data_IF_981632837392
#
_entry.id   IF_981632837392
#
_cell.length_a   1.000
_cell.length_b   1.000
_cell.length_c   1.000
_cell.angle_alpha   90.00
_cell.angle_beta   90.00
_cell.angle_gamma   90.00
#
_symmetry.space_group_name_H-M   'P 1'
#
loop_
_entity.id
_entity.type
_entity.pdbx_description
1 polymer ?
#
# COMPACT_ATOMS: atom_id res chain seq x y z
N UNK A 1 8.77 -40.62 -12.56
CA UNK A 1 8.74 -39.45 -12.00
C UNK A 1 8.59 -40.23 -10.54
N UNK A 2 9.84 -39.51 -9.81
CA UNK A 2 9.76 -40.11 -8.47
C UNK A 2 8.80 -39.82 -7.34
N UNK A 3 8.64 -40.73 -6.51
CA UNK A 3 7.45 -40.61 -5.23
C UNK A 3 7.74 -39.56 -4.71
N UNK A 4 9.34 -39.09 -4.55
CA UNK A 4 9.75 -38.58 -3.20
C UNK A 4 9.42 -36.94 -3.93
N UNK A 5 9.64 -36.15 -5.01
CA UNK A 5 9.15 -35.20 -5.34
C UNK A 5 7.54 -34.77 -5.54
N UNK A 6 6.42 -35.69 -5.31
CA UNK A 6 5.70 -35.51 -4.76
C UNK A 6 5.19 -34.35 -3.88
N UNK A 7 5.38 -34.45 -2.24
CA UNK A 7 5.66 -32.71 -1.41
C UNK A 7 6.35 -31.58 -2.02
N UNK A 8 7.52 -31.50 -2.89
CA UNK A 8 7.72 -30.59 -3.00
C UNK A 8 6.66 -29.91 -4.00
N UNK A 9 6.36 -30.34 -5.09
CA UNK A 9 5.80 -30.01 -5.96
C UNK A 9 4.01 -29.61 -5.49
N UNK A 10 3.69 -30.47 -4.82
CA UNK A 10 2.20 -29.97 -4.23
C UNK A 10 2.26 -28.42 -3.27
N UNK A 11 3.66 -28.33 -2.34
CA UNK A 11 4.07 -27.65 -1.62
C UNK A 11 4.40 -26.16 -2.63
N UNK A 12 4.89 -26.20 -3.43
CA UNK A 12 5.19 -25.29 -4.73
C UNK A 12 4.02 -24.87 -5.27
N UNK A 13 2.97 -25.57 -5.61
CA UNK A 13 1.55 -25.19 -5.97
C UNK A 13 0.83 -24.70 -5.72
N UNK A 14 1.04 -25.00 -4.17
CA UNK A 14 0.11 -24.53 -3.15
C UNK A 14 0.51 -23.22 -2.74
N UNK A 15 1.61 -22.71 -2.45
CA UNK A 15 2.25 -21.58 -2.91
C UNK A 15 2.37 -20.78 -3.82
N UNK A 16 2.59 -20.67 -5.01
CA UNK A 16 1.61 -20.27 -5.93
C UNK A 16 -0.02 -19.26 -6.24
N UNK A 17 -0.61 -20.56 -5.63
CA UNK A 17 -2.37 -20.01 -5.26
C UNK A 17 -2.54 -18.86 -4.27
N UNK A 18 -1.29 -18.85 -3.08
CA UNK A 18 -1.67 -17.70 -2.31
C UNK A 18 -0.69 -16.41 -2.28
N UNK A 19 -0.67 -16.69 -4.19
CA UNK A 19 0.33 -14.89 -4.31
C UNK A 19 -0.96 -14.33 -5.66
N UNK A 20 -2.40 -14.60 -5.86
CA UNK A 20 -3.60 -14.17 -6.47
C UNK A 20 -3.86 -12.72 -5.24
N UNK A 21 -3.04 -11.61 -5.77
CA UNK A 21 -2.96 -10.57 -4.82
C UNK A 21 -4.22 -10.12 -4.41
N UNK A 22 -4.47 -9.27 -3.87
CA UNK A 22 -5.43 -8.15 -2.87
C UNK A 22 -5.03 -7.16 -4.48
N UNK A 23 -6.26 -6.98 -4.65
CA UNK A 23 -6.13 -5.82 -5.98
C UNK A 23 -6.23 -4.44 -5.11
N UNK A 24 -5.31 -3.77 -4.84
CA UNK A 24 -5.09 -2.65 -3.92
C UNK A 24 -5.79 -1.42 -5.00
N UNK A 25 -6.71 -0.80 -4.10
CA UNK A 25 -7.82 0.39 -4.14
C UNK A 25 -7.26 1.54 -4.58
N UNK A 26 -6.37 2.15 -5.38
CA UNK A 26 -5.98 3.31 -5.47
C UNK A 26 -6.97 4.65 -5.75
N UNK A 27 -7.41 5.03 -4.98
CA UNK A 27 -8.31 6.17 -4.97
C UNK A 27 -7.45 7.63 -5.20
N UNK A 28 -7.24 7.47 -7.22
CA UNK A 28 -6.55 8.71 -7.65
C UNK A 28 -8.16 9.53 -8.34
N UNK A 29 -7.47 10.74 -7.81
CA UNK A 29 -8.60 11.60 -8.81
C UNK A 29 -9.71 10.90 -9.84
N UNK A 30 -8.64 10.50 -10.92
CA UNK A 30 -9.56 10.16 -11.80
C UNK A 30 -9.82 8.92 -11.92
N UNK A 31 -9.53 8.14 -10.59
CA UNK A 31 -10.29 6.62 -10.63
C UNK A 31 -11.30 6.36 -10.07
N UNK A 32 -12.40 5.93 -10.59
CA UNK A 32 -13.40 5.68 -9.39
C UNK A 32 -13.70 4.06 -8.92
N UNK A 33 -14.13 3.84 -8.15
CA UNK A 33 -14.73 2.59 -7.77
C UNK A 33 -15.67 2.79 -8.17
N UNK A 34 -16.69 1.00 -8.21
CA UNK A 34 -18.07 1.38 -8.83
C UNK A 34 -18.71 1.81 -7.66
N UNK A 35 -18.48 1.29 -6.49
CA UNK A 35 -19.23 1.96 -5.09
C UNK A 35 -19.35 4.01 -4.89
N UNK A 36 -18.26 4.70 -5.61
CA UNK A 36 -18.47 5.37 -5.86
C UNK A 36 -18.78 6.43 -7.19
N UNK A 37 -18.99 5.03 -7.99
CA UNK A 37 -19.24 5.59 -9.17
C UNK A 37 -21.13 5.95 -9.15
N UNK A 38 -22.18 6.29 -9.83
CA UNK A 38 -23.58 6.51 -9.65
C UNK A 38 -23.83 7.51 -7.47
N UNK A 39 -23.35 8.02 -7.58
CA UNK A 39 -23.37 8.87 -6.24
C UNK A 39 -23.11 10.23 -6.71
N UNK A 40 -23.79 11.00 -6.38
CA UNK A 40 -24.06 12.35 -6.09
C UNK A 40 -23.02 13.22 -5.77
N UNK A 41 -21.41 13.97 -6.19
CA UNK A 41 -20.98 14.68 -4.87
C UNK A 41 -21.15 16.18 -4.92
N UNK A 42 -20.81 16.91 -3.90
CA UNK A 42 -20.91 18.36 -3.78
C UNK A 42 -19.60 18.89 -4.39
N UNK A 43 -20.05 19.83 -5.02
CA UNK A 43 -18.95 20.22 -5.57
C UNK A 43 -18.88 21.72 -5.06
N UNK A 44 -17.52 21.83 -4.32
CA UNK A 44 -17.24 23.62 -3.96
C UNK A 44 -16.19 24.30 -4.99
N UNK A 45 -16.08 25.65 -4.87
CA UNK A 45 -15.05 26.54 -5.89
C UNK A 45 -13.86 26.66 -4.60
N UNK A 46 -12.94 26.66 -4.97
CA UNK A 46 -11.57 26.67 -3.88
C UNK A 46 -10.13 27.31 -5.24
N UNK A 47 -9.60 28.44 -4.03
CA UNK A 47 -8.28 28.52 -4.73
C UNK A 47 -7.09 27.74 -3.87
N UNK A 48 -6.08 27.26 -4.65
CA UNK A 48 -5.32 26.59 -3.86
C UNK A 48 -4.15 28.15 -3.29
N UNK A 49 -3.70 27.78 -1.73
CA UNK A 49 -3.05 28.23 -0.90
C UNK A 49 -1.44 27.74 -0.99
N UNK A 50 -1.66 26.44 -0.95
CA UNK A 50 -0.17 25.77 -0.84
C UNK A 50 -0.74 24.70 -1.37
N UNK A 51 1.06 23.68 -1.65
CA UNK A 51 1.17 22.38 -1.62
C UNK A 51 2.40 21.62 -1.13
N UNK A 52 2.18 20.83 -0.27
CA UNK A 52 3.35 19.78 0.01
C UNK A 52 3.07 18.32 -0.36
N UNK A 53 4.44 18.16 -0.97
CA UNK A 53 5.03 16.52 -0.54
C UNK A 53 4.61 15.93 0.67
N UNK A 54 3.88 14.84 0.75
CA UNK A 54 3.66 14.14 1.87
C UNK A 54 3.36 12.61 1.86
N UNK A 55 3.81 11.69 3.13
CA UNK A 55 3.97 10.12 2.54
C UNK A 55 2.58 10.03 3.29
N UNK A 56 1.60 8.89 2.48
CA UNK A 56 0.20 8.10 2.86
C UNK A 56 0.72 7.11 3.28
N UNK A 57 0.56 6.54 4.42
CA UNK A 57 0.79 5.13 4.76
C UNK A 57 -0.50 4.64 4.29
N UNK A 58 -0.70 3.42 3.69
CA UNK A 58 -1.84 2.42 3.72
C UNK A 58 -2.62 1.59 4.44
N UNK A 59 -1.37 1.44 5.70
CA UNK A 59 -1.49 0.09 6.92
C UNK A 59 -2.06 1.16 8.02
N UNK A 60 -2.29 2.11 8.01
CA UNK A 60 -2.47 3.25 9.28
C UNK A 60 -1.19 3.54 9.78
N UNK A 61 -0.02 3.03 9.57
CA UNK A 61 1.43 2.88 9.99
C UNK A 61 1.92 1.98 11.05
N UNK A 62 0.43 0.94 11.24
CA UNK A 62 1.01 -0.31 11.38
C UNK A 62 1.18 -1.41 10.13
N UNK A 63 2.24 -2.27 10.49
CA UNK A 63 2.52 -3.24 9.63
C UNK A 63 1.41 -4.34 9.90
N UNK A 64 0.74 -4.97 8.53
CA UNK A 64 0.00 -6.27 8.69
C UNK A 64 0.41 -7.10 8.70
N UNK A 65 2.03 -7.75 9.33
CA UNK A 65 2.23 -8.80 9.18
C UNK A 65 2.47 -9.75 8.28
N UNK A 66 2.33 -9.45 7.47
CA UNK A 66 2.13 -10.47 6.08
C UNK A 66 3.99 -10.75 5.53
N UNK A 67 4.14 -9.23 5.34
CA UNK A 67 5.52 -9.59 5.41
C UNK A 67 6.33 -9.85 6.07
N UNK A 68 6.02 -10.02 7.77
CA UNK A 68 6.90 -10.95 8.24
C UNK A 68 6.77 -12.46 8.48
N UNK A 69 5.76 -12.77 8.17
CA UNK A 69 4.97 -14.47 7.86
C UNK A 69 5.62 -14.40 7.00
N UNK A 70 5.13 -14.24 5.93
CA UNK A 70 6.04 -14.72 4.22
C UNK A 70 7.25 -14.66 4.20
N UNK A 71 8.23 -13.27 4.55
CA UNK A 71 9.61 -13.52 4.64
C UNK A 71 10.33 -14.51 5.73
N UNK A 72 9.38 -14.82 7.26
CA UNK A 72 9.87 -15.81 8.03
C UNK A 72 9.78 -17.11 7.56
N UNK A 73 8.67 -17.16 6.56
CA UNK A 73 8.17 -18.61 6.10
C UNK A 73 9.61 -18.79 5.15
N UNK A 74 10.05 -18.23 3.89
CA UNK A 74 10.68 -18.07 3.49
C UNK A 74 12.19 -17.96 3.71
N UNK A 75 12.10 -17.77 4.81
CA UNK A 75 14.01 -17.15 5.55
C UNK A 75 13.74 -18.71 6.06
N UNK A 76 12.89 -19.30 6.95
CA UNK A 76 12.98 -20.59 7.64
C UNK A 76 13.43 -21.79 6.59
N UNK A 77 12.83 -21.72 5.52
CA UNK A 77 13.33 -22.36 4.23
C UNK A 77 14.27 -22.81 3.28
N UNK A 78 14.78 -21.27 3.18
CA UNK A 78 16.09 -20.95 2.46
C UNK A 78 17.40 -21.33 3.83
N UNK A 79 16.97 -20.52 4.96
CA UNK A 79 18.23 -21.14 6.32
C UNK A 79 18.14 -22.72 6.28
N UNK A 80 17.40 -23.31 6.20
CA UNK A 80 17.14 -24.95 6.48
C UNK A 80 17.91 -25.66 5.52
N UNK A 81 18.11 -25.12 4.08
CA UNK A 81 18.30 -25.70 3.03
C UNK A 81 20.34 -25.36 3.18
N UNK A 82 20.85 -24.92 4.02
CA UNK A 82 22.00 -24.52 3.84
C UNK A 82 22.55 -25.23 5.06
N UNK A 83 22.08 -25.85 5.91
CA UNK A 83 22.36 -26.32 7.36
C UNK A 83 22.25 -28.17 7.01
N UNK A 84 22.99 -28.58 7.52
CA UNK A 84 22.86 -30.38 7.21
C UNK A 84 22.40 -30.58 8.19
N UNK A 85 21.65 -32.08 8.85
CA UNK A 85 21.71 -32.66 9.88
C UNK A 85 20.34 -31.79 10.92
N UNK A 86 21.19 -31.65 12.00
CA UNK A 86 20.64 -31.16 13.50
C UNK A 86 20.98 -29.44 12.93
N UNK A 87 21.99 -29.15 12.45
CA UNK A 87 22.75 -27.92 11.82
C UNK A 87 21.37 -27.09 11.23
N UNK A 88 20.52 -27.96 10.36
CA UNK A 88 19.38 -27.38 9.57
C UNK A 88 18.35 -26.93 10.51
N UNK A 89 18.29 -27.15 11.77
CA UNK A 89 16.76 -26.38 12.78
C UNK A 89 17.62 -25.24 12.74
N UNK A 90 18.73 -25.00 13.34
CA UNK A 90 19.46 -23.65 13.96
C UNK A 90 19.26 -22.74 12.64
N UNK A 91 19.90 -22.81 11.65
CA UNK A 91 20.38 -22.14 10.30
C UNK A 91 18.53 -21.69 10.21
N UNK A 92 17.36 -22.85 9.75
CA UNK A 92 16.10 -22.38 9.57
C UNK A 92 15.40 -21.41 10.80
N UNK A 93 15.70 -21.57 11.75
CA UNK A 93 15.60 -20.55 13.04
C UNK A 93 15.96 -19.27 12.78
N UNK A 94 17.19 -18.87 12.22
CA UNK A 94 18.37 -17.98 12.14
C UNK A 94 16.83 -17.38 10.73
N UNK A 95 17.42 -18.15 9.83
CA UNK A 95 16.75 -17.05 8.33
C UNK A 95 15.19 -16.97 8.87
N UNK A 96 14.59 -17.92 9.38
CA UNK A 96 13.08 -17.17 10.04
C UNK A 96 13.20 -15.87 10.26
N UNK A 97 14.02 -15.47 11.19
CA UNK A 97 14.01 -14.50 11.71
C UNK A 97 14.15 -13.21 11.20
N UNK A 98 15.57 -13.98 10.52
CA UNK A 98 16.17 -12.62 9.63
C UNK A 98 15.05 -12.16 8.63
N UNK A 99 14.26 -13.50 8.04
CA UNK A 99 13.77 -13.57 6.45
C UNK A 99 12.42 -12.56 7.36
N UNK A 100 11.58 -12.52 8.50
CA UNK A 100 10.95 -11.83 9.06
C UNK A 100 11.01 -10.34 9.25
N UNK A 101 12.29 -10.00 9.82
CA UNK A 101 12.26 -8.70 9.73
C UNK A 101 12.74 -7.87 8.45
N UNK A 102 13.54 -8.89 7.59
CA UNK A 102 13.33 -8.12 6.70
C UNK A 102 12.14 -8.08 5.10
N UNK A 103 10.80 -8.87 5.26
CA UNK A 103 9.65 -9.06 5.14
C UNK A 103 8.74 -7.15 5.25
N UNK A 104 8.92 -7.76 7.18
CA UNK A 104 8.45 -6.38 7.41
C UNK A 104 8.71 -5.40 6.94
N UNK A 105 9.94 -5.13 6.72
CA UNK A 105 10.85 -3.46 5.72
C UNK A 105 10.47 -3.73 4.86
N UNK A 106 9.88 -4.26 3.96
CA UNK A 106 9.97 -4.45 3.18
C UNK A 106 8.30 -4.32 3.21
N UNK A 107 7.40 -4.88 3.39
CA UNK A 107 5.93 -4.32 3.56
C UNK A 107 5.69 -3.24 3.85
N UNK A 108 6.01 -2.43 4.80
CA UNK A 108 6.40 -1.61 5.23
C UNK A 108 7.01 -0.03 4.10
N UNK A 109 8.05 -0.49 3.54
CA UNK A 109 8.37 0.53 1.99
C UNK A 109 7.59 0.50 1.08
N UNK A 110 6.79 -0.64 1.11
CA UNK A 110 5.28 -1.02 -0.27
C UNK A 110 4.44 -0.05 0.54
N UNK A 111 3.96 -0.26 1.78
CA UNK A 111 2.51 1.03 2.16
C UNK A 111 2.71 2.13 2.37
N UNK A 112 3.76 2.68 2.18
CA UNK A 112 4.22 4.33 1.57
C UNK A 112 3.58 4.58 0.06
N UNK A 113 3.02 5.77 -0.18
CA UNK A 113 2.53 6.22 -1.47
C UNK A 113 3.18 7.67 -0.93
N UNK A 114 3.48 8.28 -2.26
CA UNK A 114 3.66 9.90 -2.11
C UNK A 114 2.00 10.20 -2.23
N UNK A 115 2.09 11.45 -1.74
CA UNK A 115 0.72 12.13 -1.21
C UNK A 115 1.21 13.54 -1.45
N UNK A 116 -0.07 14.72 -1.65
CA UNK A 116 -0.16 15.96 -1.84
C UNK A 116 -1.36 16.18 -0.77
N UNK A 117 -0.44 16.72 0.20
CA UNK A 117 -1.46 17.95 0.82
C UNK A 117 -1.37 19.20 0.45
N UNK A 118 -2.98 19.10 0.30
CA UNK A 118 -3.01 20.97 -0.62
C UNK A 118 -4.36 21.78 0.09
N UNK A 119 -3.37 23.12 0.58
CA UNK A 119 -4.44 23.57 1.11
C UNK A 119 -5.14 24.42 0.15
N UNK A 120 -6.26 24.47 0.41
CA UNK A 120 -7.41 25.93 -0.28
C UNK A 120 -8.15 26.77 0.56
N UNK A 121 -8.44 27.87 -0.14
CA UNK A 121 -9.00 28.70 0.15
C UNK A 121 -10.58 28.49 -0.43
N UNK A 122 -11.48 28.22 0.14
CA UNK A 122 -12.90 28.30 -0.79
C UNK A 122 -13.47 29.61 -0.74
N UNK A 123 -14.11 29.94 -1.65
CA UNK A 123 -14.72 30.64 -2.05
C UNK A 123 -15.74 31.46 -0.57
N UNK A 124 -16.21 30.45 0.11
CA UNK A 124 -16.60 31.24 1.36
C UNK A 124 -15.48 31.61 2.29
N UNK A 125 -14.32 31.81 2.05
CA UNK A 125 -13.01 32.22 2.98
C UNK A 125 -12.91 31.23 4.00
N UNK A 126 -13.44 29.79 3.93
CA UNK A 126 -12.79 29.13 4.87
C UNK A 126 -11.10 28.24 4.46
N UNK A 127 -10.60 28.12 4.87
CA UNK A 127 -9.42 27.42 4.61
C UNK A 127 -9.48 25.58 4.79
N UNK A 128 -9.44 24.93 4.23
CA UNK A 128 -8.98 23.05 4.22
C UNK A 128 -7.92 22.94 3.71
N UNK A 129 -7.51 21.80 4.75
CA UNK A 129 -6.13 21.15 4.28
C UNK A 129 -6.91 19.60 3.40
N UNK A 130 -6.52 19.47 2.28
CA UNK A 130 -6.58 18.19 1.58
C UNK A 130 -5.70 17.38 1.46
N UNK A 131 -5.42 16.10 1.92
CA UNK A 131 -4.60 15.02 1.23
C UNK A 131 -4.96 13.98 0.83
N UNK A 132 -4.48 13.74 -0.25
CA UNK A 132 -4.64 12.74 -1.38
C UNK A 132 -3.26 12.21 -2.05
N UNK A 133 -3.68 11.35 -2.59
CA UNK A 133 -2.44 10.20 -2.99
C UNK A 133 -1.95 11.26 -4.71
N UNK A 134 -1.05 11.48 -4.78
CA UNK A 134 -0.22 12.13 -6.23
C UNK A 134 -0.39 11.29 -7.09
N UNK A 135 -1.37 12.05 -7.91
CA UNK A 135 -1.71 11.31 -9.24
C UNK A 135 -1.24 11.66 -10.77
N UNK A 136 -0.44 12.79 -10.32
CA UNK A 136 0.58 12.96 -11.81
C UNK A 136 -0.39 14.56 -12.37
N UNK A 137 -1.30 14.70 -11.29
CA UNK A 137 -2.10 16.08 -11.97
C UNK A 137 -1.41 17.48 -10.81
N UNK A 138 -0.61 18.42 -11.28
CA UNK A 138 -0.03 18.96 -10.73
C UNK A 138 -0.48 20.26 -9.99
N UNK A 139 -0.64 20.76 -9.26
CA UNK A 139 -1.20 22.40 -8.36
C UNK A 139 -0.46 23.15 -7.81
N UNK A 140 -0.52 24.33 -8.46
CA UNK A 140 0.37 25.70 -7.96
C UNK A 140 -0.70 26.41 -6.72
N UNK A 141 0.19 27.16 -6.39
CA UNK A 141 -0.59 28.04 -4.95
C UNK A 141 -1.10 29.14 -6.45
N UNK A 142 -2.36 29.44 -6.16
CA UNK A 142 -3.28 30.40 -7.01
C UNK A 142 -4.08 29.58 -8.42
N UNK A 143 -3.92 28.51 -7.92
CA UNK A 143 -4.75 27.81 -8.96
C UNK A 143 -6.24 27.63 -8.66
N UNK A 144 -7.00 27.93 -9.04
CA UNK A 144 -8.84 27.56 -9.49
C UNK A 144 -8.70 26.17 -9.44
N UNK A 145 -9.43 25.47 -8.11
CA UNK A 145 -9.98 24.05 -8.14
C UNK A 145 -11.53 23.93 -7.87
N UNK A 146 -11.48 22.54 -8.09
CA UNK A 146 -12.68 22.16 -7.76
C UNK A 146 -12.35 20.97 -6.05
N UNK A 147 -13.23 21.34 -5.35
CA UNK A 147 -13.74 20.14 -3.88
C UNK A 147 -14.69 19.52 -4.56
N UNK A 148 -14.35 18.07 -5.04
CA UNK A 148 -15.26 16.80 -4.74
C UNK A 148 -15.83 16.15 -3.58
N UNK A 149 -16.87 16.18 -2.73
CA UNK A 149 -16.83 15.51 -1.82
C UNK A 149 -18.18 14.72 -1.61
N UNK A 150 -17.89 13.54 -2.00
CA UNK A 150 -19.28 12.27 -1.50
C UNK A 150 -18.52 11.39 -1.02
N UNK A 151 -19.29 10.81 -0.39
CA UNK A 151 -19.39 9.59 1.30
C UNK A 151 -18.06 9.68 2.38
N UNK A 152 -17.96 11.02 2.64
CA UNK A 152 -16.64 11.15 3.38
C UNK A 152 -15.58 11.65 3.17
N UNK A 153 -15.52 11.20 1.41
CA UNK A 153 -13.91 11.71 1.00
C UNK A 153 -14.26 12.70 -0.01
N UNK A 154 -13.12 14.08 0.55
CA UNK A 154 -12.82 14.81 -0.25
C UNK A 154 -11.41 15.05 -1.18
N UNK A 155 -11.76 15.37 -2.42
CA UNK A 155 -10.44 15.38 -3.22
C UNK A 155 -10.51 16.78 -4.36
N UNK A 156 -9.15 17.29 -4.42
CA UNK A 156 -8.97 18.11 -5.28
C UNK A 156 -8.79 18.26 -6.44
N UNK A 157 -9.31 18.69 -7.76
CA UNK A 157 -9.35 18.57 -8.82
C UNK A 157 -9.42 19.81 -9.82
N UNK A 158 -8.32 19.87 -10.95
CA UNK A 158 -8.70 21.38 -11.72
C UNK A 158 -10.16 21.24 -12.44
#
# INVERSE_FOLDING_TARGET
>A
MNLMNRPIVAVLIAGSLAVTGCAYNSSSANVYTASQAQREATVRMATVESVRVVKISSNDGQPSGLGAIGGGALGAVAGSAIGGGRGSIVTGIIGGIAGAVAGNAAENGLAMHDGLEITVRLDTGDLRAITQTATGEVFNAGDRVRLLSSGGVTRVTH
#
